data_IF_569469118576
#
_entry.id   IF_569469118576
#
_cell.length_a   1.000
_cell.length_b   1.000
_cell.length_c   1.000
_cell.angle_alpha   90.00
_cell.angle_beta   90.00
_cell.angle_gamma   90.00
#
_symmetry.space_group_name_H-M   'P 1'
#
loop_
_entity.id
_entity.type
_entity.pdbx_description
1 polymer ?
#
# COMPACT_ATOMS: atom_id res chain seq x y z
N UNK A 1 -37.54 1.05 72.12
CA UNK A 1 -36.58 0.56 72.51
C UNK A 1 -35.56 0.03 71.70
N UNK A 2 -33.97 -0.01 71.77
CA UNK A 2 -33.12 0.05 73.34
C UNK A 2 -31.44 -0.05 72.87
N UNK A 3 -31.21 1.20 73.81
CA UNK A 3 -29.81 1.21 74.19
C UNK A 3 -28.54 0.65 72.98
N UNK A 4 -27.54 1.64 72.75
CA UNK A 4 -26.39 2.18 74.18
C UNK A 4 -25.51 0.88 73.84
N UNK A 5 -24.01 1.13 73.78
CA UNK A 5 -23.38 1.84 74.18
C UNK A 5 -21.78 1.83 73.98
N UNK A 6 -21.32 3.00 73.40
CA UNK A 6 -19.45 2.88 73.48
C UNK A 6 -18.82 4.03 72.91
N UNK A 7 -18.10 5.28 73.03
CA UNK A 7 -17.73 5.59 74.42
C UNK A 7 -17.31 6.95 73.86
N UNK A 8 -17.34 7.84 74.66
CA UNK A 8 -16.55 9.30 74.52
C UNK A 8 -15.24 8.80 74.85
N UNK A 9 -14.13 9.25 74.13
CA UNK A 9 -12.36 9.77 74.71
C UNK A 9 -12.06 10.60 73.94
N UNK A 10 -12.13 12.15 73.38
CA UNK A 10 -11.41 12.96 73.31
C UNK A 10 -11.82 14.53 73.39
N UNK A 11 -11.87 14.64 75.08
CA UNK A 11 -12.12 15.91 75.42
C UNK A 11 -11.50 17.38 74.93
N UNK A 12 -12.13 18.33 74.62
CA UNK A 12 -12.28 19.60 74.60
C UNK A 12 -11.34 19.96 75.80
N UNK A 13 -10.22 19.78 75.67
CA UNK A 13 -9.41 21.00 76.85
C UNK A 13 -9.34 22.15 76.33
N UNK A 14 -9.93 23.28 76.59
CA UNK A 14 -10.18 24.86 76.29
C UNK A 14 -8.92 25.22 76.93
N UNK A 15 -8.02 25.50 76.49
CA UNK A 15 -6.70 26.21 76.96
C UNK A 15 -6.33 27.37 75.43
N UNK A 16 -6.38 28.60 75.67
CA UNK A 16 -6.42 29.48 74.82
C UNK A 16 -4.93 29.23 73.78
N UNK A 17 -5.31 29.10 71.96
CA UNK A 17 -4.71 29.25 71.30
C UNK A 17 -4.77 29.90 70.21
N UNK A 18 -5.12 31.21 70.01
CA UNK A 18 -5.79 31.87 68.60
C UNK A 18 -5.43 30.89 67.20
N UNK A 19 -6.33 31.27 66.26
CA UNK A 19 -6.14 30.90 64.90
C UNK A 19 -5.31 31.67 64.36
N UNK A 20 -4.23 31.38 63.86
CA UNK A 20 -2.91 31.72 63.37
C UNK A 20 -3.32 31.63 62.15
N UNK A 21 -4.19 32.63 61.18
CA UNK A 21 -4.38 33.15 60.69
C UNK A 21 -4.62 34.73 60.24
N UNK A 22 -4.05 35.51 60.82
CA UNK A 22 -4.54 36.81 60.20
C UNK A 22 -3.56 37.24 58.98
N UNK A 23 -4.27 37.83 57.89
CA UNK A 23 -3.16 38.06 56.50
C UNK A 23 -2.46 39.35 56.51
N UNK A 24 -1.90 39.43 57.76
CA UNK A 24 -0.96 40.29 58.35
C UNK A 24 0.30 40.05 59.06
N UNK A 25 0.68 39.15 59.13
CA UNK A 25 2.32 38.88 59.70
C UNK A 25 3.02 39.18 58.47
N UNK A 26 3.75 39.78 58.70
CA UNK A 26 5.00 40.13 57.68
C UNK A 26 6.10 38.95 57.83
N UNK A 27 6.39 38.95 57.23
CA UNK A 27 7.81 37.53 56.72
C UNK A 27 8.69 37.53 58.01
N UNK A 28 8.74 39.12 58.23
CA UNK A 28 10.21 39.16 59.97
C UNK A 28 9.29 38.70 61.24
N UNK A 29 8.08 38.87 61.17
CA UNK A 29 7.18 38.13 62.58
C UNK A 29 7.27 36.55 62.66
N UNK A 30 7.35 36.02 61.67
CA UNK A 30 7.83 34.46 61.59
C UNK A 30 8.93 34.37 62.28
N UNK A 31 9.34 32.85 63.15
CA UNK A 31 9.81 31.97 63.77
C UNK A 31 10.68 31.80 62.68
N UNK A 32 12.14 32.28 63.19
CA UNK A 32 13.18 31.84 62.04
C UNK A 32 13.48 30.32 61.70
N UNK A 33 12.38 28.97 62.22
CA UNK A 33 12.69 27.72 61.96
C UNK A 33 11.09 27.75 60.51
N UNK A 34 10.47 28.57 60.88
CA UNK A 34 9.36 28.71 59.71
C UNK A 34 9.73 29.66 58.24
N UNK A 35 10.86 30.29 58.62
CA UNK A 35 10.94 31.03 57.29
C UNK A 35 11.79 30.84 56.62
N UNK A 36 12.87 29.44 57.46
CA UNK A 36 13.93 28.45 56.84
C UNK A 36 13.22 27.23 55.77
N UNK A 37 12.05 27.08 56.66
CA UNK A 37 11.32 25.88 55.90
C UNK A 37 10.74 26.71 54.63
N UNK A 38 10.08 27.72 54.61
CA UNK A 38 9.26 28.09 53.50
C UNK A 38 10.20 28.50 52.37
N UNK A 39 11.59 29.49 52.69
CA UNK A 39 12.30 29.22 51.84
C UNK A 39 13.15 28.42 51.14
N UNK A 40 13.24 26.99 51.83
CA UNK A 40 13.36 26.01 51.30
C UNK A 40 12.72 25.21 50.50
N UNK A 41 10.76 25.75 50.88
CA UNK A 41 9.92 25.05 50.16
C UNK A 41 9.65 25.80 48.66
N UNK A 42 9.99 26.94 48.65
CA UNK A 42 9.57 27.84 47.37
C UNK A 42 10.88 27.60 46.46
N UNK A 43 12.20 27.43 46.99
CA UNK A 43 13.43 26.86 46.54
C UNK A 43 12.71 25.22 45.83
N UNK A 44 12.69 24.81 46.49
CA UNK A 44 11.84 23.20 45.84
C UNK A 44 10.56 23.62 44.70
N UNK A 45 9.97 24.11 45.01
CA UNK A 45 9.00 24.38 44.07
C UNK A 45 9.76 25.16 42.93
N UNK A 46 10.33 26.08 43.01
CA UNK A 46 11.07 26.74 42.01
C UNK A 46 11.93 26.36 40.97
N UNK A 47 12.93 24.78 41.71
CA UNK A 47 13.59 23.75 40.79
C UNK A 47 12.43 22.68 39.88
N UNK A 48 11.45 22.08 40.68
CA UNK A 48 10.19 21.56 40.57
C UNK A 48 9.53 22.46 38.95
N UNK A 49 9.43 23.61 38.76
CA UNK A 49 8.95 24.38 37.88
C UNK A 49 10.07 24.53 36.55
N UNK A 50 11.59 24.63 37.20
CA UNK A 50 12.18 24.78 36.36
C UNK A 50 12.13 22.92 35.60
N UNK A 51 12.34 22.23 36.19
CA UNK A 51 12.44 20.91 35.63
C UNK A 51 10.72 20.58 34.61
N UNK A 52 9.79 20.91 35.16
CA UNK A 52 8.68 21.01 34.44
C UNK A 52 8.93 21.67 33.27
N UNK A 53 9.15 22.84 32.99
CA UNK A 53 9.43 23.64 31.73
C UNK A 53 10.35 22.73 30.96
N UNK A 54 11.80 22.70 31.30
CA UNK A 54 12.61 21.45 30.29
C UNK A 54 12.21 20.20 29.90
N UNK A 55 10.89 19.54 30.92
CA UNK A 55 10.59 18.51 30.54
C UNK A 55 9.65 19.04 28.99
N UNK A 56 8.85 20.15 29.61
CA UNK A 56 7.75 20.28 28.09
C UNK A 56 8.26 20.89 26.95
N UNK A 57 9.53 21.42 27.16
CA UNK A 57 10.53 21.86 25.64
C UNK A 57 11.06 20.30 25.51
N UNK A 58 11.39 19.66 25.89
CA UNK A 58 11.61 18.38 25.54
C UNK A 58 10.79 17.62 24.80
N UNK A 59 9.18 17.40 25.31
CA UNK A 59 8.15 17.00 24.94
C UNK A 59 7.65 17.86 23.44
N UNK A 60 8.12 19.02 23.64
CA UNK A 60 7.85 19.64 21.84
C UNK A 60 8.88 19.20 20.74
N UNK A 61 9.85 19.13 21.30
CA UNK A 61 10.95 18.65 20.10
C UNK A 61 11.01 17.11 19.83
N UNK A 62 10.41 16.65 20.61
CA UNK A 62 10.19 15.24 20.42
C UNK A 62 8.82 14.99 19.92
N UNK A 63 7.93 15.70 20.02
CA UNK A 63 6.79 15.78 19.39
C UNK A 63 6.57 15.56 17.63
N UNK A 64 7.95 17.00 17.38
CA UNK A 64 8.20 17.52 16.09
C UNK A 64 8.99 16.39 15.22
N UNK A 65 9.79 15.90 16.24
CA UNK A 65 10.58 15.17 15.63
C UNK A 65 9.57 13.54 15.63
N UNK A 66 9.12 12.95 15.78
CA UNK A 66 7.83 12.20 16.13
C UNK A 66 7.13 12.01 14.86
N UNK A 67 6.50 13.61 13.97
CA UNK A 67 5.84 13.99 13.68
C UNK A 67 6.63 14.31 11.89
N UNK A 68 8.07 14.21 11.91
CA UNK A 68 8.73 14.21 11.28
C UNK A 68 9.22 12.44 10.06
N UNK A 69 9.21 12.01 11.21
CA UNK A 69 9.19 10.61 10.90
C UNK A 69 8.66 9.50 10.42
N UNK A 70 6.80 10.25 11.16
CA UNK A 70 6.02 9.78 10.19
C UNK A 70 5.72 10.02 8.67
N UNK A 71 6.38 11.17 8.31
CA UNK A 71 5.86 12.04 7.34
C UNK A 71 6.94 11.14 5.94
N UNK A 72 8.22 11.56 6.51
CA UNK A 72 9.06 10.41 6.24
C UNK A 72 9.08 9.04 5.72
N UNK A 73 8.40 8.53 6.79
CA UNK A 73 7.90 7.14 6.51
C UNK A 73 6.81 7.10 5.48
N UNK A 74 6.30 7.62 5.82
CA UNK A 74 5.13 7.93 4.40
C UNK A 74 5.51 8.25 2.95
N UNK A 75 6.17 9.06 2.74
CA UNK A 75 7.40 9.58 1.92
C UNK A 75 7.78 8.02 1.13
N UNK A 76 8.89 7.46 2.13
CA UNK A 76 9.59 6.03 1.70
C UNK A 76 8.61 5.23 1.14
N UNK A 77 7.75 4.49 2.08
CA UNK A 77 6.30 4.08 1.58
C UNK A 77 5.88 4.08 0.49
N UNK A 78 5.49 5.53 -0.43
CA UNK A 78 5.19 6.09 -1.67
C UNK A 78 6.25 5.52 -2.49
N UNK A 79 7.54 6.38 -2.37
CA UNK A 79 8.77 5.76 -3.36
C UNK A 79 8.62 4.37 -3.56
N UNK A 80 8.78 3.30 -2.28
CA UNK A 80 9.17 2.19 -2.53
C UNK A 80 7.79 1.22 -3.40
N UNK A 81 6.80 2.06 -3.27
CA UNK A 81 5.32 1.04 -3.85
C UNK A 81 5.58 1.79 -5.62
N UNK A 82 6.03 3.04 -5.75
CA UNK A 82 6.84 3.43 -7.16
C UNK A 82 7.33 2.40 -7.70
N UNK A 83 8.67 2.40 -7.18
CA UNK A 83 9.83 1.65 -7.77
C UNK A 83 9.47 0.41 -7.76
N UNK A 84 8.31 -0.77 -6.68
CA UNK A 84 7.93 -2.00 -6.80
C UNK A 84 6.67 -1.62 -8.19
N UNK A 85 5.90 -0.93 -8.32
CA UNK A 85 5.28 -0.77 -9.52
C UNK A 85 6.58 -0.69 -10.85
N UNK A 86 7.21 -0.06 -11.13
CA UNK A 86 8.37 -0.11 -12.16
C UNK A 86 9.02 -0.87 -12.16
N UNK A 87 9.82 -1.69 -10.90
CA UNK A 87 9.92 -3.60 -11.31
C UNK A 87 8.95 -4.00 -11.79
N UNK A 88 7.85 -4.21 -11.43
CA UNK A 88 6.63 -5.30 -12.04
C UNK A 88 6.97 -5.24 -13.55
N UNK A 89 6.31 -3.70 -13.98
CA UNK A 89 6.11 -3.45 -15.43
C UNK A 89 7.49 -3.72 -16.14
N UNK A 90 8.73 -3.85 -15.36
CA UNK A 90 10.16 -3.82 -16.18
C UNK A 90 10.09 -5.57 -16.59
N UNK A 91 9.87 -6.15 -15.03
CA UNK A 91 9.93 -7.54 -15.12
C UNK A 91 9.12 -8.18 -16.43
N UNK A 92 7.61 -7.59 -16.62
CA UNK A 92 6.53 -7.90 -17.60
C UNK A 92 7.48 -7.60 -18.70
N UNK A 93 7.66 -6.72 -19.29
CA UNK A 93 8.40 -6.50 -20.25
C UNK A 93 9.70 -7.64 -20.73
N UNK A 94 10.45 -7.85 -19.78
CA UNK A 94 11.66 -8.61 -19.91
C UNK A 94 11.06 -10.40 -20.08
N UNK A 95 9.88 -10.15 -19.80
CA UNK A 95 9.43 -11.65 -19.82
C UNK A 95 8.73 -12.03 -21.07
N UNK A 96 8.24 -10.71 -22.07
CA UNK A 96 8.09 -10.66 -23.04
C UNK A 96 9.22 -11.11 -24.16
N UNK A 97 10.14 -10.15 -23.93
CA UNK A 97 11.51 -10.29 -25.04
C UNK A 97 11.79 -11.42 -24.63
N UNK A 98 11.71 -12.11 -23.34
CA UNK A 98 12.19 -13.50 -23.30
C UNK A 98 11.86 -14.66 -24.47
N UNK A 99 10.58 -14.39 -24.22
CA UNK A 99 9.43 -15.61 -24.70
C UNK A 99 9.76 -14.93 -26.45
N UNK A 100 9.87 -13.80 -26.90
CA UNK A 100 10.07 -13.63 -28.26
C UNK A 100 11.62 -13.70 -28.97
N UNK A 101 12.70 -13.70 -27.94
CA UNK A 101 13.66 -14.51 -28.10
C UNK A 101 13.97 -15.31 -28.94
N UNK A 102 13.21 -16.13 -27.94
CA UNK A 102 13.27 -17.80 -27.38
C UNK A 102 12.24 -18.47 -28.61
N UNK A 103 11.30 -17.54 -28.95
CA UNK A 103 10.47 -17.45 -30.75
C UNK A 103 11.18 -17.60 -31.53
N UNK A 104 11.89 -16.74 -31.96
CA UNK A 104 12.59 -15.85 -32.81
C UNK A 104 13.62 -16.90 -33.26
N UNK A 105 14.83 -17.45 -31.94
CA UNK A 105 16.07 -18.47 -32.02
C UNK A 105 14.96 -19.70 -32.46
N UNK A 106 14.07 -20.08 -32.11
CA UNK A 106 13.42 -21.50 -32.80
C UNK A 106 13.32 -21.52 -33.99
N UNK A 107 12.82 -20.52 -34.83
CA UNK A 107 12.85 -20.01 -36.45
C UNK A 107 13.85 -19.78 -36.67
N UNK A 108 15.41 -19.34 -36.52
CA UNK A 108 16.49 -19.28 -36.72
C UNK A 108 16.99 -20.63 -36.75
N UNK A 109 16.79 -21.52 -35.75
CA UNK A 109 17.09 -22.64 -35.90
C UNK A 109 16.96 -23.43 -36.85
N UNK A 110 15.52 -23.54 -37.02
CA UNK A 110 15.07 -24.26 -38.13
C UNK A 110 15.43 -23.51 -39.28
N UNK A 111 15.64 -22.41 -39.36
CA UNK A 111 16.07 -21.94 -41.07
C UNK A 111 17.47 -22.52 -41.20
N UNK A 112 18.11 -22.59 -40.06
CA UNK A 112 19.77 -23.16 -40.13
C UNK A 112 19.41 -24.47 -40.86
N UNK A 113 19.03 -25.61 -39.88
CA UNK A 113 18.31 -26.93 -40.36
C UNK A 113 18.16 -27.35 -42.15
N UNK A 114 17.01 -26.11 -42.27
CA UNK A 114 16.48 -25.77 -43.92
C UNK A 114 17.84 -25.53 -44.86
N UNK A 115 18.37 -24.74 -44.09
CA UNK A 115 19.49 -24.55 -45.12
C UNK A 115 20.59 -25.80 -45.10
N UNK A 116 20.70 -26.32 -44.10
CA UNK A 116 22.19 -27.88 -43.92
C UNK A 116 21.12 -28.61 -45.32
N UNK A 117 20.55 -28.87 -44.97
CA UNK A 117 19.14 -30.05 -45.91
C UNK A 117 19.20 -29.54 -46.96
N UNK A 118 19.26 -27.98 -47.80
CA UNK A 118 18.98 -27.91 -48.96
C UNK A 118 20.32 -28.27 -49.27
N UNK A 119 21.62 -28.29 -49.27
CA UNK A 119 22.70 -28.23 -49.36
C UNK A 119 22.92 -29.53 -49.88
N UNK A 120 22.51 -30.27 -49.26
CA UNK A 120 22.52 -32.18 -49.60
C UNK A 120 21.10 -32.51 -50.10
N UNK A 121 21.05 -32.60 -51.86
CA UNK A 121 20.13 -33.12 -52.74
C UNK A 121 19.59 -34.43 -52.27
N UNK A 122 19.96 -35.10 -51.67
CA UNK A 122 19.33 -36.69 -51.24
C UNK A 122 18.48 -35.89 -49.75
N UNK A 123 18.48 -35.40 -49.80
CA UNK A 123 17.51 -35.12 -47.92
C UNK A 123 16.42 -33.74 -48.90
N UNK A 124 16.19 -33.21 -49.75
CA UNK A 124 15.69 -32.55 -50.25
C UNK A 124 14.12 -33.38 -50.67
N UNK A 125 14.07 -34.56 -50.61
CA UNK A 125 12.34 -35.41 -50.71
C UNK A 125 11.73 -35.63 -49.42
N UNK A 126 12.25 -35.34 -48.49
CA UNK A 126 11.50 -35.17 -46.97
C UNK A 126 10.38 -33.85 -47.20
N UNK A 127 9.05 -34.32 -47.54
CA UNK A 127 8.15 -33.33 -48.15
C UNK A 127 7.24 -32.38 -47.24
N UNK A 128 8.00 -32.53 -45.95
CA UNK A 128 7.84 -31.14 -44.60
C UNK A 128 8.81 -30.19 -44.83
N UNK A 129 9.38 -29.63 -45.79
CA UNK A 129 10.52 -28.43 -45.15
C UNK A 129 10.18 -27.19 -46.03
N UNK A 130 9.10 -27.36 -46.76
CA UNK A 130 8.98 -26.36 -47.58
C UNK A 130 7.93 -25.01 -46.74
N UNK A 131 6.63 -25.91 -45.87
CA UNK A 131 5.98 -24.73 -45.03
C UNK A 131 6.82 -24.05 -44.28
N UNK A 132 7.41 -24.35 -43.65
CA UNK A 132 8.47 -23.20 -42.42
C UNK A 132 8.61 -21.96 -43.12
N UNK A 133 8.74 -21.22 -44.17
CA UNK A 133 8.69 -19.99 -44.22
C UNK A 133 7.30 -19.28 -44.31
N UNK A 134 6.35 -20.06 -44.82
CA UNK A 134 4.85 -19.70 -45.27
C UNK A 134 4.66 -19.46 -43.34
N UNK A 135 4.40 -20.61 -42.67
CA UNK A 135 4.29 -20.26 -41.17
C UNK A 135 4.37 -19.22 -40.75
N UNK A 136 5.97 -19.02 -40.48
CA UNK A 136 6.64 -17.60 -40.23
C UNK A 136 6.09 -16.27 -40.74
N UNK A 137 6.08 -15.88 -41.78
CA UNK A 137 5.70 -15.23 -42.39
C UNK A 137 4.26 -14.85 -41.86
N UNK A 138 3.09 -15.94 -41.60
CA UNK A 138 2.16 -15.65 -41.60
C UNK A 138 1.61 -15.46 -40.19
N UNK A 139 2.57 -15.59 -39.19
CA UNK A 139 2.44 -15.42 -37.53
C UNK A 139 2.99 -14.15 -37.66
N UNK A 140 4.51 -13.34 -39.00
CA UNK A 140 4.60 -12.07 -38.30
C UNK A 140 3.50 -11.31 -38.58
N UNK A 141 3.19 -11.35 -40.17
CA UNK A 141 1.77 -11.08 -40.60
C UNK A 141 0.74 -10.46 -39.80
N UNK A 142 0.14 -11.49 -39.30
CA UNK A 142 -0.85 -11.12 -37.69
C UNK A 142 -0.23 -10.60 -36.91
N UNK A 143 0.76 -10.90 -35.97
CA UNK A 143 1.42 -9.68 -35.71
C UNK A 143 1.85 -8.20 -35.99
N UNK A 144 2.04 -7.69 -37.22
CA UNK A 144 1.84 -6.41 -37.26
C UNK A 144 0.36 -6.36 -37.88
N UNK A 145 -0.20 -6.74 -38.06
CA UNK A 145 -1.75 -6.53 -37.99
C UNK A 145 -2.69 -6.06 -36.88
N UNK A 146 -2.25 -7.11 -35.94
CA UNK A 146 -2.29 -6.67 -34.47
C UNK A 146 -1.73 -5.15 -34.17
N UNK A 147 -0.33 -5.48 -34.35
CA UNK A 147 0.37 -3.95 -34.23
C UNK A 147 -0.76 -2.41 -35.10
N UNK A 148 -0.49 -2.89 -35.78
CA UNK A 148 -1.38 -1.53 -36.31
C UNK A 148 -2.81 -1.45 -36.00
N UNK A 149 -3.62 -2.02 -35.38
CA UNK A 149 -5.28 -1.67 -34.54
C UNK A 149 -4.76 -1.36 -32.97
N UNK A 150 -3.61 -1.75 -32.21
CA UNK A 150 -3.43 -0.84 -31.01
C UNK A 150 -2.80 0.61 -31.58
N UNK A 151 -1.77 0.36 -32.40
CA UNK A 151 -1.55 1.81 -33.01
C UNK A 151 -2.85 3.00 -33.33
N UNK A 152 -3.73 2.46 -34.33
CA UNK A 152 -4.69 2.99 -34.48
C UNK A 152 -5.78 3.58 -33.27
N UNK A 153 -5.72 2.42 -32.26
CA UNK A 153 -6.49 2.79 -30.88
C UNK A 153 -5.60 3.87 -30.12
N UNK A 154 -4.24 3.53 -30.14
CA UNK A 154 -3.69 4.41 -29.29
C UNK A 154 -3.84 6.27 -29.93
N UNK A 155 -4.02 5.85 -31.22
CA UNK A 155 -3.89 7.84 -32.15
C UNK A 155 -5.75 7.82 -31.87
N UNK A 156 -6.48 7.13 -32.01
CA UNK A 156 -7.61 7.65 -30.93
C UNK A 156 -8.23 8.17 -29.91
N UNK A 157 -7.17 7.29 -29.03
CA UNK A 157 -7.27 7.42 -27.70
C UNK A 157 -6.26 9.02 -27.10
N UNK A 158 -4.93 9.39 -27.84
CA UNK A 158 -4.33 10.57 -28.23
C UNK A 158 -5.27 11.86 -28.67
N UNK A 159 -5.72 11.63 -29.47
CA UNK A 159 -6.84 12.70 -30.15
C UNK A 159 -8.19 13.14 -29.19
N UNK A 160 -8.91 11.76 -28.23
CA UNK A 160 -9.59 11.92 -27.45
C UNK A 160 -8.83 12.84 -26.49
N UNK A 161 -7.78 12.41 -25.97
CA UNK A 161 -7.06 13.11 -25.04
C UNK A 161 -7.09 14.65 -25.26
N UNK A 162 -6.05 14.98 -26.63
CA UNK A 162 -5.44 16.12 -26.74
C UNK A 162 -7.25 16.85 -27.10
N UNK A 163 -8.36 16.20 -27.83
CA UNK A 163 -9.92 17.75 -27.89
C UNK A 163 -9.92 17.43 -26.09
N UNK A 164 -10.07 16.51 -25.74
CA UNK A 164 -10.55 16.33 -23.75
C UNK A 164 -9.98 17.47 -23.32
N UNK A 165 -8.32 18.04 -23.20
CA UNK A 165 -7.83 18.79 -22.67
C UNK A 165 -7.87 20.20 -23.32
N UNK A 166 -8.20 20.32 -24.50
CA UNK A 166 -8.18 21.75 -25.19
C UNK A 166 -9.97 21.59 -24.74
N UNK A 167 -10.60 21.31 -23.99
CA UNK A 167 -11.91 21.75 -24.12
C UNK A 167 -11.75 22.22 -22.73
N UNK A 168 -11.07 21.14 -22.18
CA UNK A 168 -11.41 21.26 -20.46
C UNK A 168 -10.50 22.35 -19.84
N UNK A 169 -9.56 23.38 -20.41
CA UNK A 169 -9.08 24.67 -19.99
C UNK A 169 -10.16 25.44 -19.59
N UNK A 170 -11.20 25.34 -19.33
CA UNK A 170 -12.47 26.43 -18.72
C UNK A 170 -13.00 25.69 -17.56
N UNK A 171 -12.69 24.42 -17.43
CA UNK A 171 -13.79 23.63 -16.50
C UNK A 171 -13.49 22.54 -15.42
N UNK A 172 -12.46 22.21 -15.74
CA UNK A 172 -12.06 20.57 -15.65
C UNK A 172 -11.28 20.68 -14.29
N UNK A 173 -10.71 21.60 -13.68
CA UNK A 173 -10.28 22.03 -11.82
C UNK A 173 -11.10 22.08 -10.98
N UNK A 174 -12.35 21.88 -11.77
CA UNK A 174 -13.56 22.20 -10.73
C UNK A 174 -13.82 20.53 -9.63
N UNK A 175 -13.58 21.11 -8.21
CA UNK A 175 -13.80 19.80 -7.34
C UNK A 175 -14.69 19.02 -7.14
N UNK A 176 -16.04 19.10 -8.18
CA UNK A 176 -17.34 18.18 -8.03
C UNK A 176 -16.86 17.92 -9.30
N UNK A 177 -16.22 18.29 -10.32
CA UNK A 177 -16.14 17.37 -11.65
C UNK A 177 -14.89 16.56 -11.42
N UNK A 178 -14.00 16.59 -10.23
CA UNK A 178 -13.31 15.77 -9.95
C UNK A 178 -14.06 14.49 -9.56
N UNK A 179 -14.67 14.92 -8.13
CA UNK A 179 -15.96 13.69 -7.47
C UNK A 179 -16.59 12.81 -8.33
N UNK A 180 -17.06 13.81 -9.34
CA UNK A 180 -18.18 12.99 -9.94
C UNK A 180 -17.54 12.23 -11.11
N UNK A 181 -16.35 12.20 -11.62
CA UNK A 181 -15.47 11.16 -12.14
C UNK A 181 -15.17 9.97 -11.47
N UNK A 182 -14.26 9.94 -9.94
CA UNK A 182 -13.78 9.47 -9.13
C UNK A 182 -15.28 8.62 -8.99
N UNK A 183 -16.04 8.68 -8.40
CA UNK A 183 -17.65 7.98 -8.62
C UNK A 183 -18.00 7.09 -9.55
N UNK A 184 -17.99 7.84 -10.81
CA UNK A 184 -18.03 6.76 -11.99
C UNK A 184 -16.52 5.52 -12.46
N UNK A 185 -15.61 5.89 -11.45
CA UNK A 185 -14.23 5.27 -11.68
C UNK A 185 -14.74 4.26 -10.84
N UNK A 186 -15.41 4.40 -9.73
CA UNK A 186 -15.68 3.54 -8.64
C UNK A 186 -16.29 2.61 -9.13
N UNK A 187 -17.59 3.07 -9.68
CA UNK A 187 -18.76 2.10 -10.35
C UNK A 187 -18.27 1.73 -11.20
N UNK A 188 -17.00 1.80 -12.35
CA UNK A 188 -16.30 1.07 -13.25
C UNK A 188 -15.47 -0.05 -12.41
N UNK A 189 -14.85 0.29 -11.54
CA UNK A 189 -14.20 -0.56 -10.78
C UNK A 189 -15.39 -2.07 -10.49
N UNK A 190 -16.06 -1.60 -9.56
CA UNK A 190 -16.91 -2.75 -8.93
C UNK A 190 -17.55 -3.38 -10.05
N UNK A 191 -17.79 -2.77 -11.26
CA UNK A 191 -18.46 -3.26 -12.30
C UNK A 191 -17.60 -4.52 -13.04
N UNK A 192 -16.35 -4.08 -12.94
CA UNK A 192 -14.38 -4.99 -12.85
C UNK A 192 -14.67 -5.87 -12.38
N UNK A 193 -15.13 -5.65 -10.85
CA UNK A 193 -15.06 -6.69 -9.86
C UNK A 193 -15.61 -7.73 -10.11
N UNK A 194 -16.94 -7.38 -9.96
CA UNK A 194 -18.25 -8.47 -10.28
C UNK A 194 -18.03 -9.57 -11.13
N UNK A 195 -17.60 -8.46 -12.75
CA UNK A 195 -17.15 -9.72 -13.66
C UNK A 195 -15.73 -10.36 -13.59
N UNK A 196 -14.56 -9.83 -12.58
CA UNK A 196 -13.68 -10.84 -12.31
C UNK A 196 -14.35 -11.94 -11.50
N UNK A 197 -15.29 -11.56 -10.44
CA UNK A 197 -15.43 -12.58 -9.34
C UNK A 197 -16.37 -13.81 -9.77
N UNK A 198 -17.22 -13.44 -10.79
CA UNK A 198 -18.42 -14.41 -11.85
C UNK A 198 -17.01 -15.17 -12.67
N UNK A 199 -16.02 -14.76 -13.17
CA UNK A 199 -15.11 -15.27 -13.69
C UNK A 199 -14.44 -16.46 -12.78
N UNK A 200 -14.11 -15.62 -11.55
CA UNK A 200 -12.88 -16.57 -10.61
C UNK A 200 -13.95 -17.59 -10.01
N UNK A 201 -15.63 -17.22 -10.05
CA UNK A 201 -16.69 -18.50 -9.61
C UNK A 201 -16.32 -19.46 -10.60
N UNK A 202 -16.46 -19.46 -11.95
CA UNK A 202 -16.78 -20.46 -13.27
C UNK A 202 -15.13 -20.86 -12.98
N UNK A 203 -14.31 -20.47 -12.93
CA UNK A 203 -13.08 -21.53 -12.74
C UNK A 203 -13.02 -22.46 -11.73
N UNK A 204 -13.22 -21.75 -10.54
CA UNK A 204 -12.84 -22.90 -8.74
C UNK A 204 -14.32 -24.05 -9.78
N UNK A 205 -15.75 -23.53 -10.18
CA UNK A 205 -16.44 -24.71 -10.87
C UNK A 205 -16.10 -25.56 -11.33
N UNK A 206 -14.70 -24.69 -12.74
CA UNK A 206 -14.70 -25.87 -13.66
C UNK A 206 -13.53 -26.91 -13.11
N UNK A 207 -12.62 -25.99 -11.87
CA UNK A 207 -11.49 -26.74 -11.56
C UNK A 207 -12.15 -27.94 -10.68
N UNK A 208 -13.47 -27.91 -10.01
CA UNK A 208 -14.31 -29.05 -8.82
C UNK A 208 -14.72 -29.80 -9.57
N UNK A 209 -15.07 -29.81 -10.99
CA UNK A 209 -15.93 -30.47 -12.02
C UNK A 209 -14.72 -30.98 -12.83
N UNK A 210 -13.57 -30.79 -13.19
CA UNK A 210 -12.93 -31.80 -13.26
C UNK A 210 -11.68 -32.49 -12.71
N UNK A 211 -11.53 -32.19 -11.27
CA UNK A 211 -11.45 -32.71 -10.46
C UNK A 211 -12.24 -34.28 -9.97
N UNK A 212 -13.60 -33.85 -9.84
CA UNK A 212 -14.48 -34.78 -9.99
C UNK A 212 -14.60 -36.14 -10.97
N UNK A 213 -14.45 -35.07 -12.36
CA UNK A 213 -13.94 -36.15 -13.54
C UNK A 213 -12.63 -37.18 -13.30
N UNK A 214 -11.77 -36.07 -13.00
CA UNK A 214 -10.37 -37.32 -13.28
C UNK A 214 -10.72 -37.94 -12.10
N UNK A 215 -11.36 -38.20 -10.41
CA UNK A 215 -11.74 -39.26 -9.50
C UNK A 215 -12.32 -40.03 -10.06
N UNK A 216 -13.47 -39.98 -10.88
CA UNK A 216 -14.76 -40.95 -11.11
C UNK A 216 -14.03 -41.94 -12.24
N UNK A 217 -13.09 -41.02 -13.16
CA UNK A 217 -12.31 -42.18 -14.47
C UNK A 217 -10.99 -42.44 -14.10
N UNK A 218 -10.06 -41.89 -13.74
CA UNK A 218 -8.66 -42.27 -13.45
C UNK A 218 -8.46 -42.75 -12.24
N UNK A 219 -9.51 -42.60 -10.84
CA UNK A 219 -9.17 -43.25 -9.79
C UNK A 219 -8.05 -42.64 -8.96
N UNK A 220 -7.76 -40.88 -9.62
CA UNK A 220 -6.96 -40.50 -9.32
C UNK A 220 -7.30 -39.49 -8.48
N UNK A 221 -7.19 -38.58 -6.97
CA UNK A 221 -7.94 -38.14 -6.28
C UNK A 221 -6.50 -36.86 -5.79
N UNK A 222 -5.78 -36.41 -6.42
CA UNK A 222 -4.37 -35.92 -6.39
C UNK A 222 -4.95 -34.56 -7.56
N UNK A 223 -5.28 -33.38 -6.63
CA UNK A 223 -5.09 -31.98 -7.41
C UNK A 223 -4.59 -31.53 -8.24
N UNK A 224 -4.50 -31.47 -9.36
CA UNK A 224 -3.96 -30.95 -10.40
C UNK A 224 -3.54 -29.26 -9.92
N UNK A 225 -4.29 -28.49 -9.56
CA UNK A 225 -4.45 -27.62 -9.07
C UNK A 225 -4.07 -26.51 -8.11
N UNK A 226 -3.19 -27.26 -7.36
CA UNK A 226 -2.64 -27.23 -6.21
C UNK A 226 -0.72 -26.75 -6.43
N UNK A 227 -0.63 -25.74 -6.52
CA UNK A 227 0.82 -25.35 -6.37
C UNK A 227 1.48 -26.13 -4.96
N UNK A 228 2.67 -26.63 -5.45
CA UNK A 228 3.68 -27.25 -4.19
C UNK A 228 4.15 -25.60 -3.74
#
# INVERSE_FOLDING_TARGET
GGKAASDDMWGMNKTGARPFTDRTTEWKDLPAQYQKWIAQLDMKIQKQTREKNDIQDHLKSRKERKESYKNEMAALKREVSVIGTAIAQTSSIVETLDRDVSRETRFMTRANDMFETAKNPAMQRISGFNRLPDKYFLVKLEEYKQRMKSLSSDIVELERFISSSLQSQGDASSPKALKDILHRQYDALINVTIKVQSLSDLMTELRKRYRSFRVRVFNDSRDPFKEE
#
